data_IF_414820088691
#
_entry.id   IF_414820088691
#
_cell.length_a   1.000
_cell.length_b   1.000
_cell.length_c   1.000
_cell.angle_alpha   90.00
_cell.angle_beta   90.00
_cell.angle_gamma   90.00
#
_symmetry.space_group_name_H-M   'P 1'
#
loop_
_entity.id
_entity.type
_entity.pdbx_description
1 polymer ?
#
# COMPACT_ATOMS: atom_id res chain seq x y z
N UNK A 1 2.62 -17.98 5.60
CA UNK A 1 1.35 -17.15 6.03
C UNK A 1 0.19 -16.75 4.80
N UNK A 2 -0.67 -17.38 4.80
CA UNK A 2 -1.75 -17.16 3.77
C UNK A 2 -2.94 -15.58 4.29
N UNK A 3 -3.19 -15.00 3.85
CA UNK A 3 -3.91 -13.73 4.06
C UNK A 3 -5.14 -14.00 2.77
N UNK A 4 -6.96 -14.79 3.39
CA UNK A 4 -7.45 -14.65 2.73
C UNK A 4 -8.74 -13.23 2.42
N UNK A 5 -8.20 -13.31 0.86
CA UNK A 5 -9.31 -12.16 0.69
C UNK A 5 -10.72 -12.53 -0.02
N UNK A 6 -11.48 -11.76 -0.50
CA UNK A 6 -13.14 -12.56 -0.78
C UNK A 6 -13.08 -11.82 -2.08
N UNK A 7 -12.43 -10.29 -1.99
CA UNK A 7 -12.28 -9.55 -3.13
C UNK A 7 -11.92 -9.76 -4.43
N UNK A 8 -12.03 -8.54 -5.27
CA UNK A 8 -11.10 -9.16 -6.94
C UNK A 8 -9.30 -8.86 -6.66
N UNK A 9 -8.38 -9.37 -6.88
CA UNK A 9 -6.99 -9.96 -7.25
C UNK A 9 -6.52 -8.46 -8.28
N UNK A 10 -7.49 -7.86 -9.00
CA UNK A 10 -7.12 -6.89 -10.21
C UNK A 10 -6.71 -5.56 -9.72
N UNK A 11 -6.71 -5.31 -8.58
CA UNK A 11 -5.51 -4.21 -7.87
C UNK A 11 -4.37 -4.68 -6.93
N UNK A 12 -4.02 -5.44 -7.23
CA UNK A 12 -2.50 -6.89 -6.56
C UNK A 12 -1.79 -7.17 -7.73
N UNK A 13 -2.02 -6.52 -9.13
CA UNK A 13 -0.84 -6.81 -9.86
C UNK A 13 0.36 -6.06 -9.81
N UNK A 14 0.25 -5.02 -8.63
CA UNK A 14 1.33 -4.00 -8.65
C UNK A 14 2.67 -4.96 -7.83
N UNK A 15 1.76 -5.90 -6.68
CA UNK A 15 2.90 -6.94 -5.65
C UNK A 15 4.00 -7.52 -6.78
N UNK A 16 4.36 -7.68 -7.66
CA UNK A 16 5.35 -8.27 -9.09
C UNK A 16 6.09 -7.31 -9.05
N UNK A 17 6.31 -6.02 -8.67
CA UNK A 17 7.43 -4.93 -8.73
C UNK A 17 7.45 -3.98 -7.75
N UNK A 18 6.47 -4.04 -6.91
CA UNK A 18 6.28 -3.02 -5.37
C UNK A 18 6.27 -4.52 -4.39
N UNK A 19 6.37 -4.68 -3.91
CA UNK A 19 5.93 -5.88 -2.90
C UNK A 19 5.17 -5.01 -1.47
N UNK A 20 5.20 -4.10 -1.76
CA UNK A 20 4.06 -2.68 -0.36
C UNK A 20 3.04 -2.54 -1.12
N UNK A 21 2.85 -2.05 -2.35
CA UNK A 21 2.46 -0.99 -3.46
C UNK A 21 2.47 -0.21 -2.80
N UNK A 22 3.36 1.37 -2.94
CA UNK A 22 3.80 2.66 -2.68
C UNK A 22 3.19 2.56 -1.26
N UNK A 23 3.35 1.30 0.13
CA UNK A 23 2.63 1.21 1.27
C UNK A 23 0.90 1.25 1.33
N UNK A 24 0.41 0.92 0.19
CA UNK A 24 -0.94 0.48 0.36
C UNK A 24 -1.19 -0.84 1.30
N UNK A 25 -0.13 -2.36 0.71
CA UNK A 25 0.03 -2.90 0.86
C UNK A 25 0.71 -3.67 2.10
N UNK A 26 0.43 -3.12 3.54
CA UNK A 26 1.51 -3.27 4.43
C UNK A 26 1.34 -4.59 5.01
N UNK A 27 0.04 -5.44 5.18
CA UNK A 27 -0.75 -6.48 5.89
C UNK A 27 0.34 -7.88 6.11
N UNK A 28 0.79 -8.27 4.80
CA UNK A 28 1.28 -9.12 4.64
C UNK A 28 2.78 -9.26 5.20
N UNK A 29 4.00 -7.86 5.29
CA UNK A 29 5.15 -7.99 6.13
C UNK A 29 4.72 -8.08 7.82
N UNK A 30 3.81 -7.31 8.54
CA UNK A 30 3.29 -7.35 9.02
C UNK A 30 3.29 -9.25 9.53
N UNK A 31 2.58 -9.65 9.16
CA UNK A 31 2.34 -11.08 9.52
C UNK A 31 3.74 -11.72 9.48
N UNK A 32 4.36 -11.98 8.14
CA UNK A 32 5.18 -12.54 8.03
C UNK A 32 6.58 -12.34 9.60
N UNK A 33 6.58 -10.63 9.69
CA UNK A 33 7.24 -10.52 11.05
C UNK A 33 6.81 -11.09 12.33
N UNK A 34 5.84 -10.92 12.55
CA UNK A 34 5.02 -11.73 13.67
C UNK A 34 5.44 -13.24 13.56
N UNK A 35 5.02 -14.03 12.11
CA UNK A 35 5.35 -15.37 12.08
C UNK A 35 6.94 -15.48 12.62
N UNK A 36 7.72 -14.90 12.26
CA UNK A 36 9.27 -15.30 11.83
C UNK A 36 9.42 -14.68 13.29
N UNK A 37 9.17 -13.91 14.12
CA UNK A 37 9.77 -13.89 15.71
C UNK A 37 8.57 -14.66 16.19
N UNK A 38 7.84 -15.98 15.77
CA UNK A 38 7.46 -17.03 16.81
C UNK A 38 8.04 -18.15 16.42
N UNK A 39 8.89 -17.84 15.78
CA UNK A 39 9.46 -19.54 15.24
C UNK A 39 10.96 -18.98 15.46
N UNK A 40 11.81 -20.36 15.49
CA UNK A 40 13.02 -20.58 16.22
C UNK A 40 14.15 -19.93 15.32
N UNK A 41 14.04 -19.09 14.54
CA UNK A 41 14.93 -18.35 13.78
C UNK A 41 15.59 -19.10 12.37
N UNK A 42 14.99 -20.13 12.39
CA UNK A 42 15.83 -21.18 11.51
C UNK A 42 14.53 -21.54 10.06
N UNK A 43 13.28 -21.17 10.27
CA UNK A 43 12.26 -21.19 9.48
C UNK A 43 12.31 -20.01 8.66
N UNK A 44 12.07 -20.45 7.36
CA UNK A 44 11.70 -19.14 6.20
C UNK A 44 10.39 -18.68 6.03
N UNK A 45 10.11 -17.70 6.87
CA UNK A 45 8.64 -17.19 6.41
C UNK A 45 8.27 -17.15 4.92
N UNK A 46 7.38 -16.99 4.32
CA UNK A 46 6.44 -16.58 3.37
C UNK A 46 5.52 -15.66 3.43
N UNK A 47 4.95 -15.06 2.41
CA UNK A 47 3.49 -14.96 2.50
C UNK A 47 2.79 -14.71 1.21
N UNK A 48 1.75 -14.74 0.92
CA UNK A 48 0.72 -14.16 0.28
C UNK A 48 -0.82 -13.82 0.44
N UNK A 49 -1.28 -13.16 -0.54
CA UNK A 49 -2.79 -13.20 -0.67
C UNK A 49 -3.85 -14.05 -0.81
N UNK A 50 -4.68 -14.77 -0.70
CA UNK A 50 -5.29 -15.76 -0.98
C UNK A 50 -6.67 -15.40 -1.95
N UNK A 51 -6.97 -15.53 -3.09
CA UNK A 51 -8.31 -14.76 -3.42
C UNK A 51 -9.30 -15.58 -3.07
N UNK A 52 -10.51 -16.12 -2.37
CA UNK A 52 -10.68 -17.70 -2.28
C UNK A 52 -12.00 -17.43 -2.69
N UNK A 53 -12.70 -16.24 -3.97
CA UNK A 53 -13.60 -16.38 -4.33
C UNK A 53 -13.83 -16.29 -5.82
N UNK A 54 -14.96 -16.55 -6.78
CA UNK A 54 -15.14 -16.65 -7.94
C UNK A 54 -14.45 -15.18 -8.75
N UNK A 55 -14.92 -13.93 -7.84
CA UNK A 55 -14.43 -12.56 -8.55
C UNK A 55 -12.70 -12.81 -8.25
N UNK A 56 -12.39 -13.50 -7.35
CA UNK A 56 -11.22 -13.56 -7.39
C UNK A 56 -10.24 -14.73 -7.83
N UNK A 57 -11.03 -15.54 -8.63
CA UNK A 57 -10.35 -16.41 -9.68
C UNK A 57 -9.40 -17.32 -9.31
N UNK A 58 -9.56 -17.72 -7.69
CA UNK A 58 -8.87 -18.47 -6.71
C UNK A 58 -7.26 -18.27 -6.97
N UNK A 59 -6.91 -17.27 -7.00
CA UNK A 59 -5.42 -17.30 -7.34
C UNK A 59 -4.95 -16.51 -5.71
N UNK A 60 -3.46 -16.96 -6.01
CA UNK A 60 -2.08 -15.80 -5.14
C UNK A 60 -1.96 -14.89 -5.60
N UNK A 61 -1.94 -14.01 -4.80
CA UNK A 61 -0.91 -12.43 -4.63
C UNK A 61 0.00 -12.21 -4.00
N UNK A 62 1.15 -11.89 -4.33
CA UNK A 62 1.93 -12.34 -5.90
C UNK A 62 1.99 -13.79 -5.94
N UNK A 63 1.55 -14.81 -7.19
CA UNK A 63 1.56 -15.67 -7.54
C UNK A 63 2.48 -16.51 -6.59
N UNK A 64 3.97 -16.76 -6.48
CA UNK A 64 4.78 -17.08 -6.09
C UNK A 64 5.00 -16.36 -4.27
N UNK A 65 4.60 -17.02 -3.18
CA UNK A 65 4.77 -16.21 -1.85
C UNK A 65 6.32 -15.73 -1.40
N UNK A 66 6.07 -14.12 -1.13
CA UNK A 66 7.39 -14.11 -0.81
C UNK A 66 7.55 -13.65 0.54
N UNK A 67 9.19 -13.76 0.49
CA UNK A 67 9.53 -14.38 2.14
C UNK A 67 10.34 -13.41 2.71
N UNK A 68 10.10 -13.34 3.98
CA UNK A 68 10.07 -11.85 4.97
C UNK A 68 10.99 -11.38 4.34
N UNK A 69 12.44 -11.39 4.27
CA UNK A 69 13.57 -10.75 3.72
C UNK A 69 13.43 -9.93 2.77
N UNK A 70 12.65 -10.13 1.84
CA UNK A 70 12.18 -9.71 0.19
C UNK A 70 11.53 -8.72 0.72
N UNK A 71 10.02 -8.96 1.84
CA UNK A 71 9.36 -7.90 1.83
C UNK A 71 10.40 -6.88 3.08
N UNK A 72 11.05 -7.14 3.54
CA UNK A 72 11.69 -6.31 5.19
C UNK A 72 12.17 -4.93 4.77
N UNK A 73 12.93 -4.63 3.91
CA UNK A 73 13.75 -3.27 3.04
C UNK A 73 12.36 -2.61 2.85
N UNK A 74 11.38 -2.85 1.72
CA UNK A 74 10.57 -2.02 1.38
C UNK A 74 9.16 -1.43 2.62
N UNK A 75 9.37 -2.62 3.19
CA UNK A 75 8.07 -2.24 3.91
C UNK A 75 8.74 -1.25 5.47
N UNK A 76 10.23 -1.49 5.84
CA UNK A 76 10.67 -0.86 6.77
C UNK A 76 11.07 1.10 6.04
N UNK A 77 10.93 0.75 4.84
CA UNK A 77 11.09 2.39 4.17
C UNK A 77 9.69 2.71 3.98
N UNK A 78 8.68 1.91 3.53
CA UNK A 78 7.29 2.14 3.68
C UNK A 78 7.28 2.96 4.82
N UNK A 79 6.66 2.25 6.22
CA UNK A 79 6.52 2.18 7.64
C UNK A 79 7.07 3.64 7.82
N UNK A 80 8.36 3.39 8.17
CA UNK A 80 9.09 4.90 8.78
C UNK A 80 8.95 6.40 7.57
N UNK A 81 8.65 6.35 6.63
CA UNK A 81 7.41 7.20 6.13
C UNK A 81 6.54 7.84 6.15
N UNK A 82 5.54 6.56 6.53
CA UNK A 82 4.44 6.86 7.19
C UNK A 82 4.26 7.69 8.71
N UNK A 83 4.79 6.55 9.44
CA UNK A 83 4.89 6.98 10.90
C UNK A 83 5.86 8.59 11.13
N UNK A 84 6.86 8.27 10.23
CA UNK A 84 7.69 9.91 10.93
C UNK A 84 6.52 11.38 10.29
N UNK A 85 5.76 11.10 9.14
CA UNK A 85 4.19 12.01 8.45
C UNK A 85 3.88 12.24 9.70
N UNK A 86 2.94 10.83 10.11
CA UNK A 86 2.35 11.24 11.65
C UNK A 86 2.60 11.84 12.32
N UNK A 87 3.75 11.53 12.90
CA UNK A 87 4.30 12.15 14.02
C UNK A 87 4.77 13.68 14.05
N UNK A 88 4.93 14.04 12.81
CA UNK A 88 5.22 15.25 12.38
C UNK A 88 3.78 16.34 11.89
N UNK A 89 2.27 15.77 12.56
CA UNK A 89 0.95 15.72 12.00
C UNK A 89 1.31 16.44 10.55
N UNK A 90 1.75 15.79 9.80
CA UNK A 90 1.53 15.51 8.29
C UNK A 90 0.28 14.53 8.05
N UNK A 91 -0.78 15.65 7.46
CA UNK A 91 -2.03 14.66 7.10
C UNK A 91 -2.56 15.44 5.89
N UNK A 92 -1.52 15.07 4.44
CA UNK A 92 -2.00 15.34 3.34
C UNK A 92 -2.99 14.64 2.80
N UNK A 93 -4.54 15.24 2.23
CA UNK A 93 -5.26 14.95 1.82
C UNK A 93 -5.34 14.59 0.18
N UNK A 94 -4.60 13.33 0.13
CA UNK A 94 -4.53 13.26 -1.71
C UNK A 94 -5.70 12.12 -2.17
N UNK A 95 -6.11 12.69 -2.82
CA UNK A 95 -7.40 12.16 -3.56
C UNK A 95 -6.99 11.14 -4.43
N UNK A 96 -5.62 11.24 -4.83
CA UNK A 96 -5.60 10.13 -5.53
C UNK A 96 -5.98 10.48 -6.94
N UNK A 97 -5.94 9.64 -8.37
CA UNK A 97 -6.18 9.87 -9.59
C UNK A 97 -7.91 9.90 -10.16
N UNK A 98 -7.91 11.10 -10.59
CA UNK A 98 -9.36 11.27 -10.93
C UNK A 98 -10.06 9.80 -11.66
N UNK A 99 -11.35 9.48 -11.13
CA UNK A 99 -11.97 8.61 -11.77
C UNK A 99 -13.72 8.62 -11.93
N UNK A 100 -14.30 8.05 -12.25
CA UNK A 100 -15.68 7.82 -13.36
C UNK A 100 -17.00 8.68 -12.33
N UNK A 101 -16.28 8.52 -10.81
CA UNK A 101 -17.32 9.04 -9.53
C UNK A 101 -16.92 9.94 -8.82
N UNK A 102 -15.29 10.24 -8.65
CA UNK A 102 -15.17 11.17 -7.85
C UNK A 102 -13.21 10.86 -8.00
N UNK A 103 -12.85 10.80 -6.72
CA UNK A 103 -11.04 10.29 -7.40
C UNK A 103 -10.73 8.86 -6.88
N UNK A 104 -9.73 8.47 -6.99
CA UNK A 104 -9.24 7.13 -6.26
C UNK A 104 -9.50 6.36 -4.89
N UNK A 105 -8.80 7.45 -4.07
CA UNK A 105 -9.01 7.28 -3.28
C UNK A 105 -10.07 7.92 -2.30
N UNK A 106 -11.37 8.42 -2.83
CA UNK A 106 -12.52 8.48 -2.76
C UNK A 106 -13.77 7.99 -2.75
N UNK A 107 -13.58 6.46 -3.59
CA UNK A 107 -15.08 6.23 -4.03
C UNK A 107 -15.36 5.24 -2.79
N UNK A 108 -14.56 4.91 -1.79
CA UNK A 108 -15.07 4.00 -0.52
C UNK A 108 -14.84 5.10 0.75
N UNK A 109 -14.55 6.45 0.82
CA UNK A 109 -13.63 6.90 2.10
C UNK A 109 -15.09 7.65 2.58
N UNK A 110 -15.48 6.87 3.65
CA UNK A 110 -16.38 7.58 4.68
C UNK A 110 -16.87 9.11 5.09
N UNK A 111 -15.53 10.27 4.99
CA UNK A 111 -15.32 11.06 5.00
C UNK A 111 -15.33 12.36 3.75
N UNK A 112 -15.93 11.68 3.10
CA UNK A 112 -16.37 12.42 1.51
C UNK A 112 -16.88 13.62 1.72
N UNK A 113 -17.98 13.48 2.15
CA UNK A 113 -18.78 14.57 2.74
C UNK A 113 -18.21 16.16 3.68
N UNK A 114 -16.98 15.42 3.97
CA UNK A 114 -15.95 16.65 4.72
C UNK A 114 -15.31 17.05 4.18
N UNK A 115 -14.36 16.23 2.93
CA UNK A 115 -13.23 16.75 2.01
C UNK A 115 -14.05 17.82 1.00
N UNK A 116 -13.49 18.95 1.17
CA UNK A 116 -13.30 19.85 0.49
C UNK A 116 -13.97 19.49 -1.54
N UNK A 117 -14.79 19.94 -2.37
CA UNK A 117 -14.77 20.30 -3.28
C UNK A 117 -13.92 19.83 -4.28
N UNK A 118 -13.03 21.00 -4.03
CA UNK A 118 -11.43 21.23 -4.81
C UNK A 118 -10.43 20.60 -4.18
N UNK A 119 -10.38 19.21 -3.94
CA UNK A 119 -9.37 18.19 -2.95
C UNK A 119 -8.05 18.04 -4.17
N UNK A 120 -8.21 18.29 -5.17
CA UNK A 120 -7.45 18.32 -6.71
C UNK A 120 -6.52 19.42 -6.12
N UNK A 121 -6.88 20.20 -6.38
CA UNK A 121 -6.42 21.53 -6.49
C UNK A 121 -5.79 21.67 -4.98
N UNK A 122 -6.65 21.26 -4.16
CA UNK A 122 -5.91 21.50 -2.71
C UNK A 122 -4.83 20.78 -2.28
N UNK A 123 -4.83 19.20 -3.12
CA UNK A 123 -3.70 18.22 -3.45
C UNK A 123 -2.40 18.73 -3.56
N UNK A 124 -2.88 19.34 -5.61
CA UNK A 124 -1.39 19.88 -6.11
C UNK A 124 -0.84 20.92 -5.73
N UNK A 125 -1.42 21.75 -4.72
CA UNK A 125 -0.95 23.25 -4.21
C UNK A 125 -0.09 22.18 -2.95
N UNK A 126 -0.30 21.62 -2.44
CA UNK A 126 -0.08 21.16 -0.88
C UNK A 126 1.67 19.99 -1.31
N UNK A 127 1.26 19.13 -2.56
CA UNK A 127 2.07 18.23 -2.46
C UNK A 127 3.69 18.54 -2.81
N UNK A 128 3.45 19.83 -3.07
CA UNK A 128 5.32 20.54 -3.20
C UNK A 128 6.05 21.25 -2.14
N UNK A 129 4.89 20.97 -1.38
CA UNK A 129 5.53 21.32 0.12
C UNK A 129 6.60 20.32 0.63
N UNK A 130 7.94 21.02 0.61
CA UNK A 130 9.06 20.10 1.17
C UNK A 130 8.95 19.11 2.11
N UNK A 131 7.92 19.48 3.50
CA UNK A 131 7.70 18.39 4.51
C UNK A 131 6.94 16.71 3.86
N UNK A 132 6.13 17.05 2.70
CA UNK A 132 5.78 15.95 2.29
C UNK A 132 6.62 15.30 0.86
N UNK A 133 7.82 15.63 0.81
CA UNK A 133 9.14 15.26 0.14
C UNK A 133 8.80 13.14 0.02
N UNK A 134 9.15 12.91 1.16
CA UNK A 134 9.25 11.49 1.20
C UNK A 134 7.84 10.93 0.94
N UNK A 135 6.87 11.72 1.98
CA UNK A 135 5.25 10.85 1.43
C UNK A 135 4.86 10.77 -0.44
N UNK A 136 5.42 12.26 -0.81
CA UNK A 136 5.32 12.06 -3.00
C UNK A 136 6.35 11.58 -3.31
N UNK A 137 6.96 10.78 -2.76
CA UNK A 137 8.36 9.75 -3.16
C UNK A 137 8.30 8.28 -3.19
N UNK A 138 7.16 8.04 -2.04
CA UNK A 138 6.64 6.93 -1.45
C UNK A 138 5.66 6.50 -2.94
N UNK A 139 4.80 7.69 -3.10
CA UNK A 139 3.50 7.61 -4.41
C UNK A 139 4.30 7.37 -5.75
N UNK A 140 5.41 7.16 -5.92
CA UNK A 140 5.91 7.12 -7.49
C UNK A 140 5.86 5.86 -7.80
N UNK A 141 6.39 5.92 -8.93
CA UNK A 141 5.78 4.17 -9.39
C UNK A 141 7.40 4.06 -10.07
N UNK A 142 8.22 2.65 -9.28
CA UNK A 142 9.82 2.56 -10.13
C UNK A 142 9.49 2.29 -11.34
N UNK A 143 9.99 3.03 -12.13
CA UNK A 143 10.36 2.94 -13.81
C UNK A 143 9.56 3.27 -14.77
N UNK A 144 8.62 4.59 -13.92
CA UNK A 144 8.03 5.91 -14.82
C UNK A 144 8.94 6.77 -14.89
N UNK A 145 9.70 6.51 -15.74
CA UNK A 145 10.86 7.05 -16.11
C UNK A 145 10.95 8.10 -17.67
N UNK A 146 10.65 9.15 -17.95
CA UNK A 146 10.74 9.44 -19.65
C UNK A 146 9.61 9.02 -20.37
#
# INVERSE_FOLDING_TARGET
VLDYKTGSSGQYGALKNDPVDRGRRLQLPVYALAAGGASDGATTVRAAYWFVSTRGGFKLAPESPVSLDELLGEFRSAVATIASGVHRGLFPANPGKDSRRSFENCGYCDFQSLCPSYRDVAWSRKRGDERLAAYVDLLKEEGAGS
#
